data_IF_344083166450
#
_entry.id   IF_344083166450
#
_cell.length_a   1.000
_cell.length_b   1.000
_cell.length_c   1.000
_cell.angle_alpha   90.00
_cell.angle_beta   90.00
_cell.angle_gamma   90.00
#
_symmetry.space_group_name_H-M   'P 1'
#
loop_
_entity.id
_entity.type
_entity.pdbx_description
1 polymer ?
#
# COMPACT_ATOMS: atom_id res chain seq x y z
N UNK A 1 -4.13 12.06 15.90
CA UNK A 1 -2.91 10.86 15.82
C UNK A 1 -3.17 10.58 17.25
N UNK A 2 -2.91 8.89 17.30
CA UNK A 2 -3.03 8.40 19.04
C UNK A 2 -1.92 7.49 19.56
N UNK A 3 -1.02 8.15 20.14
CA UNK A 3 0.16 7.55 20.03
C UNK A 3 0.20 6.67 21.68
N UNK A 4 0.66 4.99 22.27
CA UNK A 4 0.29 5.16 23.40
C UNK A 4 1.83 4.42 24.24
N UNK A 5 2.05 4.67 24.92
CA UNK A 5 3.41 4.62 25.86
C UNK A 5 3.56 3.26 26.24
N UNK A 6 4.22 2.51 25.88
CA UNK A 6 4.30 0.80 25.85
C UNK A 6 5.28 0.60 27.31
N UNK A 7 6.12 1.74 27.48
CA UNK A 7 6.90 1.60 28.37
C UNK A 7 7.97 2.33 29.37
N UNK A 8 8.40 3.06 30.09
CA UNK A 8 8.63 4.21 30.74
C UNK A 8 7.40 4.87 31.29
N UNK A 9 8.11 6.38 31.92
CA UNK A 9 7.47 7.19 32.53
C UNK A 9 7.02 8.72 32.75
N UNK A 10 7.08 9.12 30.89
CA UNK A 10 7.21 10.23 30.43
C UNK A 10 6.52 11.08 31.05
N UNK A 11 6.90 12.48 31.32
CA UNK A 11 5.59 13.48 31.88
C UNK A 11 4.59 14.23 30.95
N UNK A 12 3.91 14.65 31.31
CA UNK A 12 2.51 15.16 29.68
C UNK A 12 2.90 15.91 29.37
N UNK A 13 3.84 16.60 29.33
CA UNK A 13 5.04 17.96 28.89
C UNK A 13 5.77 17.09 27.34
N UNK A 14 6.37 16.17 27.63
CA UNK A 14 7.41 15.51 27.10
C UNK A 14 6.70 14.97 26.11
N UNK A 15 4.92 14.09 26.11
CA UNK A 15 4.33 13.14 25.31
C UNK A 15 3.66 14.72 24.51
N UNK A 16 2.84 15.65 24.61
CA UNK A 16 2.54 16.50 24.46
C UNK A 16 3.51 16.66 23.36
N UNK A 17 4.89 17.32 23.47
CA UNK A 17 6.46 17.55 22.41
C UNK A 17 6.24 16.27 21.68
N UNK A 18 6.21 15.26 21.79
CA UNK A 18 6.72 14.47 21.05
C UNK A 18 5.64 13.85 20.23
N UNK A 19 4.24 13.97 20.27
CA UNK A 19 2.57 14.15 19.35
C UNK A 19 2.98 15.28 18.64
N UNK A 20 3.27 16.81 19.06
CA UNK A 20 3.38 17.72 18.19
C UNK A 20 4.33 17.74 16.93
N UNK A 21 5.87 16.93 17.51
CA UNK A 21 7.01 17.20 16.62
C UNK A 21 6.21 15.87 15.34
N UNK A 22 5.72 14.29 15.78
CA UNK A 22 5.03 13.58 15.03
C UNK A 22 4.30 14.18 14.06
N UNK A 23 3.23 14.88 14.60
CA UNK A 23 2.33 15.33 13.77
C UNK A 23 2.77 16.46 12.92
N UNK A 24 3.66 17.01 13.24
CA UNK A 24 4.37 17.69 11.91
C UNK A 24 4.97 17.22 10.97
N UNK A 25 6.50 15.96 11.85
CA UNK A 25 7.25 15.46 10.35
C UNK A 25 5.29 14.82 9.56
N UNK A 26 4.76 14.09 10.17
CA UNK A 26 3.63 13.50 9.63
C UNK A 26 2.76 14.39 8.15
N UNK A 27 3.03 15.50 8.75
CA UNK A 27 2.19 16.64 7.75
C UNK A 27 3.12 17.09 6.80
N UNK A 28 4.50 16.92 6.95
CA UNK A 28 5.49 16.99 5.74
C UNK A 28 5.92 16.23 4.90
N UNK A 29 5.71 14.58 5.43
CA UNK A 29 5.73 13.39 4.69
C UNK A 29 4.95 13.09 3.64
N UNK A 30 3.59 13.59 3.99
CA UNK A 30 1.98 13.80 3.33
C UNK A 30 2.41 15.41 2.34
N UNK A 31 2.74 16.21 2.52
CA UNK A 31 3.25 17.08 1.58
C UNK A 31 4.44 16.85 0.49
N UNK A 32 5.37 15.97 0.70
CA UNK A 32 6.39 15.70 0.54
C UNK A 32 6.37 14.62 -0.41
N UNK A 33 5.46 13.97 -0.35
CA UNK A 33 4.70 12.49 -1.20
C UNK A 33 3.90 13.76 -2.70
N UNK A 34 4.96 13.78 -3.28
CA UNK A 34 4.62 13.88 -4.73
C UNK A 34 4.13 12.48 -5.36
N UNK A 35 3.85 12.17 -6.78
CA UNK A 35 3.81 10.78 -6.73
C UNK A 35 4.78 9.94 -7.06
N UNK A 36 5.71 9.86 -6.30
CA UNK A 36 6.63 8.34 -5.64
C UNK A 36 5.71 7.60 -5.95
N UNK A 37 7.16 6.25 -6.42
CA UNK A 37 7.38 5.06 -7.01
C UNK A 37 5.86 4.23 -5.80
N UNK A 38 4.91 4.39 -6.43
CA UNK A 38 3.87 3.47 -5.40
C UNK A 38 4.59 2.24 -5.24
N UNK A 39 4.58 1.06 -4.27
CA UNK A 39 4.97 -0.15 -4.72
C UNK A 39 3.67 -0.71 -4.41
N UNK A 40 3.67 -1.22 -5.78
CA UNK A 40 2.59 -2.03 -6.63
C UNK A 40 2.22 -3.32 -6.45
N UNK A 41 3.55 -4.28 -5.32
CA UNK A 41 4.02 -5.28 -5.50
C UNK A 41 2.56 -5.77 -4.58
N UNK A 42 2.10 -6.90 -4.99
CA UNK A 42 0.77 -7.67 -4.22
C UNK A 42 -0.52 -6.91 -4.55
N UNK A 43 -0.20 -5.66 -5.06
CA UNK A 43 -1.70 -4.99 -5.72
C UNK A 43 -2.23 -6.12 -6.71
N UNK A 44 -3.70 -6.20 -6.00
CA UNK A 44 -3.99 -6.75 -7.72
C UNK A 44 -4.45 -6.08 -8.39
N UNK A 45 -3.44 -5.93 -9.63
CA UNK A 45 -3.36 -5.00 -10.45
C UNK A 45 -4.43 -5.55 -11.52
N UNK A 46 -5.05 -4.52 -12.21
CA UNK A 46 -6.15 -5.67 -13.29
C UNK A 46 -5.44 -6.28 -14.23
N UNK A 47 -6.16 -7.78 -14.01
CA UNK A 47 -5.92 -8.43 -14.80
C UNK A 47 -5.67 -8.38 -16.28
N UNK A 48 -4.45 -8.49 -17.09
CA UNK A 48 -4.49 -8.35 -18.61
C UNK A 48 -5.69 -9.24 -18.86
N UNK A 49 -6.31 -9.95 -18.32
CA UNK A 49 -7.94 -10.64 -19.26
C UNK A 49 -8.81 -10.65 -17.80
N UNK A 50 -9.49 -9.31 -17.62
CA UNK A 50 -10.82 -9.50 -17.04
C UNK A 50 -12.16 -10.07 -17.09
N UNK A 51 -11.99 -10.81 -18.89
CA UNK A 51 -12.78 -11.84 -18.84
C UNK A 51 -12.33 -13.07 -19.48
N UNK A 52 -13.29 -13.93 -18.81
CA UNK A 52 -13.02 -15.74 -19.36
C UNK A 52 -13.31 -15.52 -21.04
N UNK A 53 -11.58 -15.29 -21.56
CA UNK A 53 -11.68 -15.40 -23.02
C UNK A 53 -12.16 -16.73 -23.05
N UNK A 54 -13.31 -17.25 -23.96
CA UNK A 54 -13.86 -18.29 -24.57
C UNK A 54 -13.40 -18.32 -26.05
N UNK A 55 -12.67 -19.45 -25.78
CA UNK A 55 -11.96 -19.24 -27.53
C UNK A 55 -11.49 -21.13 -28.11
N UNK A 56 -13.25 -21.60 -28.54
CA UNK A 56 -13.01 -22.85 -28.92
C UNK A 56 -12.14 -23.63 -30.30
N UNK A 57 -11.49 -22.50 -30.35
CA UNK A 57 -10.46 -22.82 -31.49
C UNK A 57 -9.11 -22.40 -31.23
N UNK A 58 -8.95 -22.38 -29.41
CA UNK A 58 -7.74 -22.22 -29.22
C UNK A 58 -6.68 -23.64 -29.33
N UNK A 59 -6.79 -24.35 -29.12
CA UNK A 59 -6.12 -25.63 -29.74
C UNK A 59 -7.04 -26.18 -31.35
N UNK A 60 -5.81 -26.66 -32.01
CA UNK A 60 -5.98 -27.51 -33.32
C UNK A 60 -6.30 -28.84 -32.87
N UNK A 61 -7.41 -29.15 -33.15
CA UNK A 61 -7.79 -31.06 -33.01
C UNK A 61 -6.43 -32.09 -34.26
N UNK A 62 -5.90 -32.01 -33.89
CA UNK A 62 -4.85 -32.59 -34.71
C UNK A 62 -4.97 -34.56 -34.74
N UNK A 63 -5.88 -34.85 -35.45
CA UNK A 63 -5.91 -36.52 -35.82
C UNK A 63 -4.24 -37.23 -36.19
N UNK A 64 -3.83 -38.03 -35.55
CA UNK A 64 -2.54 -38.74 -35.85
C UNK A 64 -3.35 -40.06 -36.63
N UNK A 65 -2.44 -40.24 -37.78
CA UNK A 65 -2.96 -41.39 -38.73
C UNK A 65 -1.85 -42.08 -38.54
#
# INVERSE_FOLDING_TARGET
>A
MDMTVVKGNPTDDEVAALTMVLAQLQAEAKADRGPGDLNLWGRPGKLRHNETIFNPGAFNNVTYF
#
